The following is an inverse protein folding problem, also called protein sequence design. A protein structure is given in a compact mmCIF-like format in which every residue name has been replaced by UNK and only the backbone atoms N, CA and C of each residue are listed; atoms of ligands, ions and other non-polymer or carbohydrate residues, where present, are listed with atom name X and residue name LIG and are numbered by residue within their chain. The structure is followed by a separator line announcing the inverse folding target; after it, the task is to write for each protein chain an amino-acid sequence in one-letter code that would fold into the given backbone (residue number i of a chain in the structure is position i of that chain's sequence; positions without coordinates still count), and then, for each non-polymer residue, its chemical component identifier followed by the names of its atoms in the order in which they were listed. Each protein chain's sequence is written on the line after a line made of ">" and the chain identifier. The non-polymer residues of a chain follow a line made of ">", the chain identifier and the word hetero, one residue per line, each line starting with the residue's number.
data_IF_132215859323
#
_entry.id   IF_132215859323
#
_cell.length_a   1.000
_cell.length_b   1.000
_cell.length_c   1.000
_cell.angle_alpha   90.00
_cell.angle_beta   90.00
_cell.angle_gamma   90.00
#
_symmetry.space_group_name_H-M   'P 1'
#
loop_
_entity.id
_entity.type
_entity.pdbx_description
1 polymer ?
#
# COMPACT_ATOMS: atom_id res chain seq x y z
N UNK A 1 -39.12 29.77 23.99
CA UNK A 1 -37.80 30.94 23.59
C UNK A 1 -37.03 31.44 24.16
N UNK A 2 -36.13 31.11 24.53
CA UNK A 2 -34.85 31.98 25.44
C UNK A 2 -32.87 31.45 24.98
N UNK A 3 -33.33 31.71 23.53
CA UNK A 3 -31.89 31.78 23.37
C UNK A 3 -30.98 32.42 23.62
N UNK A 4 -29.81 31.86 24.55
CA UNK A 4 -28.64 32.30 25.07
C UNK A 4 -27.60 32.32 24.50
N UNK A 5 -27.57 33.64 23.27
CA UNK A 5 -26.36 34.10 22.18
C UNK A 5 -25.09 34.08 23.15
N UNK A 6 -23.88 34.07 23.32
CA UNK A 6 -22.73 34.30 24.20
C UNK A 6 -21.41 34.50 22.92
N UNK A 7 -21.80 35.59 22.36
CA UNK A 7 -20.20 35.80 21.09
C UNK A 7 -19.40 36.29 22.27
N UNK A 8 -18.23 36.55 21.20
CA UNK A 8 -16.56 37.31 21.30
C UNK A 8 -15.98 36.72 22.99
N UNK A 9 -14.40 36.42 22.33
CA UNK A 9 -13.36 37.27 21.41
C UNK A 9 -11.84 36.17 21.00
N UNK A 10 -11.61 36.19 20.17
CA UNK A 10 -10.49 35.45 20.33
C UNK A 10 -8.98 35.87 20.66
N UNK A 11 -8.16 35.46 21.58
CA UNK A 11 -6.67 35.31 21.65
C UNK A 11 -5.66 35.10 20.75
N UNK A 12 -5.45 36.01 20.06
CA UNK A 12 -3.84 35.53 19.13
C UNK A 12 -2.88 35.82 19.95
N UNK A 13 -2.03 35.11 20.34
CA UNK A 13 -0.80 35.08 20.85
C UNK A 13 0.19 34.87 19.88
N UNK A 14 1.00 35.95 19.66
CA UNK A 14 2.12 35.86 18.62
C UNK A 14 3.39 35.57 19.31
N UNK A 15 4.22 34.93 19.17
CA UNK A 15 5.49 34.86 20.05
C UNK A 15 6.51 33.72 19.34
N UNK A 16 7.00 35.12 18.53
CA UNK A 16 8.61 35.03 18.69
C UNK A 16 9.66 33.03 17.89
N UNK A 17 10.19 33.57 16.78
CA UNK A 17 11.17 32.38 16.42
C UNK A 17 12.56 32.38 17.35
N UNK A 18 12.67 31.36 17.88
CA UNK A 18 14.23 30.75 17.63
C UNK A 18 15.17 29.82 16.75
N UNK A 19 15.02 30.84 15.90
CA UNK A 19 16.59 30.03 15.31
C UNK A 19 17.67 29.96 16.00
N UNK A 20 17.71 28.32 16.09
CA UNK A 20 19.03 27.65 16.76
C UNK A 20 19.69 27.25 15.30
N UNK A 21 20.76 28.49 14.97
CA UNK A 21 22.12 27.71 14.27
C UNK A 21 22.37 26.35 14.85
N UNK A 22 22.21 25.47 13.65
CA UNK A 22 23.53 24.63 14.12
C UNK A 22 24.58 24.49 13.28
N UNK A 23 25.84 24.50 14.14
CA UNK A 23 26.69 24.38 14.04
C UNK A 23 27.25 23.25 13.17
N UNK A 24 27.74 23.74 11.99
CA UNK A 24 27.96 22.09 10.92
C UNK A 24 29.44 21.81 11.51
N UNK A 25 29.92 21.35 12.16
CA UNK A 25 31.27 20.60 12.55
C UNK A 25 31.50 19.85 11.51
N UNK A 26 32.60 19.79 10.38
CA UNK A 26 33.08 19.46 9.61
C UNK A 26 33.88 17.99 10.11
N UNK A 27 33.12 17.23 10.89
CA UNK A 27 33.62 15.77 10.59
C UNK A 27 33.72 15.11 9.07
N UNK A 28 35.26 14.91 9.15
CA UNK A 28 35.54 13.70 7.83
C UNK A 28 35.12 12.70 8.60
N UNK A 29 34.39 12.04 8.10
CA UNK A 29 33.40 10.76 8.23
C UNK A 29 34.27 9.36 7.80
N UNK A 30 34.79 8.49 8.59
CA UNK A 30 35.37 7.84 8.27
C UNK A 30 34.78 6.72 7.34
N UNK A 31 35.48 6.33 6.26
CA UNK A 31 34.17 5.70 5.03
C UNK A 31 33.47 4.15 5.50
N UNK A 32 32.25 4.34 5.93
CA UNK A 32 31.14 3.61 5.92
C UNK A 32 31.69 1.67 5.99
N UNK A 33 31.62 1.09 7.00
CA UNK A 33 31.90 -0.56 6.78
C UNK A 33 30.90 -0.65 6.55
N UNK A 34 30.10 -0.35 5.22
CA UNK A 34 28.56 0.01 4.56
C UNK A 34 27.85 -1.36 4.38
N UNK A 35 29.20 -2.78 4.47
CA UNK A 35 28.49 -3.99 4.01
C UNK A 35 27.48 -4.90 5.04
N UNK A 36 27.71 -4.42 6.23
CA UNK A 36 27.58 -5.94 7.43
C UNK A 36 26.15 -4.98 7.31
N UNK A 37 26.27 -3.31 7.31
CA UNK A 37 24.95 -2.46 7.65
C UNK A 37 23.65 -2.86 7.07
N UNK A 38 24.14 -2.52 5.50
CA UNK A 38 23.04 -3.03 4.62
C UNK A 38 22.57 -4.46 4.33
N UNK A 39 23.27 -5.82 5.10
CA UNK A 39 22.47 -6.77 4.94
C UNK A 39 21.34 -6.50 6.34
N UNK A 40 21.47 -6.11 7.58
CA UNK A 40 21.13 -5.98 8.24
C UNK A 40 19.89 -4.97 7.98
N UNK A 41 20.29 -3.66 7.33
CA UNK A 41 18.76 -2.71 6.46
C UNK A 41 17.70 -3.82 6.16
N UNK A 42 18.71 -4.58 5.17
CA UNK A 42 17.60 -5.87 4.09
C UNK A 42 17.35 -6.81 5.21
N UNK A 43 17.35 -7.36 5.99
CA UNK A 43 16.49 -8.27 7.00
C UNK A 43 15.11 -7.41 7.31
N UNK A 44 15.88 -6.25 8.16
CA UNK A 44 14.87 -5.94 9.02
C UNK A 44 13.55 -5.11 7.89
N UNK A 45 13.76 -5.34 6.63
CA UNK A 45 12.93 -4.63 5.76
C UNK A 45 12.08 -5.33 4.94
N UNK A 46 12.53 -7.31 5.21
CA UNK A 46 12.20 -8.26 4.61
C UNK A 46 11.28 -8.98 5.61
N UNK A 47 11.49 -8.68 7.24
CA UNK A 47 10.86 -8.98 8.29
C UNK A 47 9.82 -7.61 8.23
N UNK A 48 9.50 -6.89 8.21
CA UNK A 48 8.65 -5.54 7.91
C UNK A 48 7.95 -6.14 6.34
N UNK A 49 8.60 -6.68 5.31
CA UNK A 49 7.61 -6.81 3.93
C UNK A 49 6.93 -7.99 4.67
N UNK A 50 7.25 -9.08 5.22
CA UNK A 50 6.15 -10.37 5.47
C UNK A 50 5.35 -9.97 6.41
N UNK A 51 5.04 -8.96 7.50
CA UNK A 51 4.21 -8.98 8.48
C UNK A 51 3.34 -8.16 7.73
N UNK A 52 3.84 -6.67 6.69
CA UNK A 52 2.94 -6.01 6.02
C UNK A 52 1.88 -6.93 5.05
N UNK A 53 2.73 -8.05 4.58
CA UNK A 53 2.09 -8.96 3.48
C UNK A 53 1.19 -10.05 4.14
N UNK A 54 1.30 -10.51 5.06
CA UNK A 54 0.28 -10.95 6.44
C UNK A 54 -0.73 -10.09 6.88
N UNK A 55 -0.51 -9.10 6.24
CA UNK A 55 -1.64 -8.12 7.00
C UNK A 55 -2.63 -7.84 5.94
N UNK A 56 -2.26 -7.59 4.38
CA UNK A 56 -2.43 -7.48 3.33
C UNK A 56 -3.29 -8.46 2.94
N UNK A 57 -2.72 -9.84 2.92
CA UNK A 57 -3.41 -10.80 2.44
C UNK A 57 -5.03 -10.94 3.74
N UNK A 58 -5.01 -11.36 4.40
CA UNK A 58 -5.96 -10.79 5.57
C UNK A 58 -6.86 -10.10 5.66
N UNK A 59 -6.47 -8.88 5.12
CA UNK A 59 -7.50 -7.68 4.84
C UNK A 59 -7.79 -8.34 3.80
N UNK A 60 -7.60 -8.49 2.22
CA UNK A 60 -8.32 -9.12 0.77
C UNK A 60 -9.33 -10.23 1.11
N UNK A 61 -8.92 -11.14 2.08
CA UNK A 61 -9.84 -12.26 2.67
C UNK A 61 -10.93 -11.83 3.46
N UNK A 62 -10.68 -10.72 4.45
CA UNK A 62 -12.17 -10.32 4.84
C UNK A 62 -12.89 -9.37 4.16
N UNK A 63 -12.91 -8.73 3.30
CA UNK A 63 -12.95 -7.99 1.49
C UNK A 63 -13.80 -9.13 1.25
N UNK A 64 -13.53 -10.10 0.50
CA UNK A 64 -13.65 -10.94 -0.26
C UNK A 64 -14.95 -11.67 0.51
N UNK A 65 -14.57 -11.88 2.07
CA UNK A 65 -15.69 -12.72 3.02
C UNK A 65 -16.84 -12.34 3.20
N UNK A 66 -16.73 -10.30 3.36
CA UNK A 66 -17.73 -9.49 3.58
C UNK A 66 -18.47 -9.66 2.12
N UNK A 67 -17.89 -9.34 1.27
CA UNK A 67 -18.51 -8.92 0.02
C UNK A 67 -19.64 -10.77 -0.22
N UNK A 68 -19.61 -12.07 0.19
CA UNK A 68 -20.05 -12.91 -0.35
C UNK A 68 -21.00 -12.97 0.58
N UNK A 69 -20.42 -12.78 1.95
CA UNK A 69 -22.03 -12.59 3.19
C UNK A 69 -22.97 -11.41 2.55
N UNK A 70 -22.83 -10.24 2.05
CA UNK A 70 -23.65 -9.57 1.88
C UNK A 70 -23.97 -9.69 0.50
N UNK A 71 -23.18 -10.56 -0.27
CA UNK A 71 -24.47 -11.63 -1.43
C UNK A 71 -25.55 -12.28 -0.77
N UNK A 72 -24.97 -13.15 0.11
CA UNK A 72 -26.00 -14.60 0.58
C UNK A 72 -26.78 -13.71 1.34
N UNK A 73 -26.55 -12.75 2.05
CA UNK A 73 -27.86 -11.72 2.65
C UNK A 73 -28.76 -11.09 1.87
N UNK A 74 -28.80 -10.66 0.89
CA UNK A 74 -29.48 -9.97 -0.56
C UNK A 74 -30.10 -11.33 -0.97
N UNK A 75 -29.95 -12.54 -1.21
CA UNK A 75 -30.16 -14.11 -1.51
C UNK A 75 -31.53 -14.13 -0.51
N UNK A 76 -30.74 -14.40 0.67
CA UNK A 76 -31.48 -14.65 1.55
C UNK A 76 -32.95 -14.05 1.53
N UNK A 77 -32.55 -12.58 1.59
CA UNK A 77 -33.32 -11.72 2.21
C UNK A 77 -34.72 -11.46 0.77
N UNK A 78 -33.96 -11.62 -0.40
CA UNK A 78 -34.78 -11.86 -1.35
C UNK A 78 -35.98 -13.36 -1.70
N UNK A 79 -35.50 -14.46 -1.06
CA UNK A 79 -36.12 -15.51 -0.70
C UNK A 79 -37.39 -15.28 0.16
N UNK A 80 -36.78 -14.75 1.07
CA UNK A 80 -37.76 -15.12 2.59
C UNK A 80 -38.75 -13.58 2.02
N UNK A 81 -38.30 -12.66 1.28
CA UNK A 81 -39.44 -11.84 0.58
C UNK A 81 -40.73 -12.45 0.18
N UNK A 82 -40.16 -13.47 -1.27
CA UNK A 82 -41.13 -14.17 -1.85
C UNK A 82 -41.73 -15.30 -1.43
N UNK A 83 -41.80 -15.52 -0.36
CA UNK A 83 -42.55 -16.10 0.12
C UNK A 83 -44.49 -16.05 0.19
N UNK A 84 -45.25 -17.06 0.06
CA UNK A 84 -46.34 -16.78 0.34
C UNK A 84 -47.17 -15.83 -1.60
N UNK A 85 -48.83 -15.45 -1.32
CA UNK A 85 -49.17 -15.09 -2.37
C UNK A 85 -48.35 -13.55 -2.53
N UNK A 86 -48.21 -13.06 -3.74
CA UNK A 86 -47.69 -11.45 -3.64
C UNK A 86 -47.97 -11.37 -4.72
N UNK A 87 -48.54 -9.45 -4.82
CA UNK A 87 -49.10 -8.91 -5.73
C UNK A 87 -47.66 -8.64 -6.69
N UNK A 88 -47.54 -8.27 -7.88
CA UNK A 88 -46.88 -8.47 -9.07
C UNK A 88 -46.22 -7.05 -8.87
N UNK A 89 -46.66 -6.20 -7.81
CA UNK A 89 -46.09 -5.20 -7.81
C UNK A 89 -45.14 -5.44 -6.19
N UNK A 90 -45.10 -6.29 -5.62
CA UNK A 90 -44.54 -6.92 -4.44
C UNK A 90 -43.38 -7.45 -4.86
N UNK A 91 -43.74 -8.44 -6.18
CA UNK A 91 -42.50 -8.98 -6.72
C UNK A 91 -41.85 -8.20 -7.62
N UNK A 92 -42.10 -7.07 -7.95
CA UNK A 92 -40.95 -5.83 -8.58
C UNK A 92 -39.98 -5.45 -7.79
N UNK A 93 -40.84 -5.11 -6.53
CA UNK A 93 -40.39 -4.38 -5.31
C UNK A 93 -39.09 -5.20 -4.64
N UNK A 94 -39.49 -6.10 -4.63
CA UNK A 94 -38.13 -7.27 -4.25
C UNK A 94 -37.23 -7.38 -5.10
N UNK A 95 -37.52 -7.91 -5.95
CA UNK A 95 -36.40 -7.63 -7.18
C UNK A 95 -35.67 -6.20 -7.48
N UNK A 96 -36.05 -5.25 -7.20
CA UNK A 96 -35.38 -3.92 -7.27
C UNK A 96 -34.62 -3.65 -5.91
N UNK A 97 -34.98 -3.81 -4.82
CA UNK A 97 -34.42 -4.34 -3.52
C UNK A 97 -33.16 -5.36 -3.58
N UNK A 98 -33.51 -6.38 -4.11
CA UNK A 98 -32.23 -7.53 -4.65
C UNK A 98 -31.24 -6.99 -5.21
N UNK A 99 -31.91 -5.97 -6.34
CA UNK A 99 -30.82 -5.96 -7.38
C UNK A 99 -29.74 -4.42 -6.89
N UNK A 100 -30.79 -3.61 -5.48
CA UNK A 100 -29.99 -2.25 -5.00
C UNK A 100 -28.92 -2.91 -4.04
N UNK A 101 -29.43 -4.10 -3.32
CA UNK A 101 -28.31 -4.48 -2.43
C UNK A 101 -26.77 -5.25 -3.13
N UNK A 102 -27.04 -5.60 -4.26
CA UNK A 102 -26.07 -6.10 -4.99
C UNK A 102 -24.87 -5.37 -5.65
N UNK A 103 -25.54 -4.15 -5.76
CA UNK A 103 -24.89 -3.11 -6.35
C UNK A 103 -24.30 -2.09 -5.45
N UNK A 104 -24.80 -1.85 -4.00
CA UNK A 104 -24.40 -1.59 -3.02
C UNK A 104 -22.85 -2.42 -2.39
N UNK A 105 -23.31 -3.81 -2.77
CA UNK A 105 -22.09 -4.96 -1.76
C UNK A 105 -20.87 -4.89 -3.07
N UNK A 106 -21.16 -4.49 -4.13
CA UNK A 106 -19.80 -4.50 -5.11
C UNK A 106 -19.68 -2.93 -4.88
N UNK A 107 -20.29 -1.84 -4.76
CA UNK A 107 -19.50 -0.76 -4.52
C UNK A 107 -18.95 -0.28 -3.39
N UNK A 108 -18.97 -1.35 -2.39
CA UNK A 108 -18.56 -1.44 -0.39
C UNK A 108 -17.16 -2.17 -1.29
N UNK A 109 -16.95 -3.25 -1.80
CA UNK A 109 -16.05 -4.02 -2.19
C UNK A 109 -15.18 -3.40 -3.14
N UNK A 110 -15.57 -2.45 -3.80
CA UNK A 110 -14.65 -1.65 -5.02
C UNK A 110 -13.86 -0.49 -3.68
N UNK A 111 -14.82 -0.24 -3.28
CA UNK A 111 -14.08 0.84 -2.34
C UNK A 111 -12.91 0.29 -1.09
N UNK A 112 -13.40 -0.64 -0.67
CA UNK A 112 -12.40 -1.53 -0.17
C UNK A 112 -11.28 -1.93 -0.29
N UNK A 113 -11.55 -2.53 -1.81
CA UNK A 113 -10.06 -2.77 -2.99
C UNK A 113 -9.09 -1.30 -2.60
N UNK A 114 -9.89 -0.56 -2.83
CA UNK A 114 -9.22 0.87 -3.20
C UNK A 114 -8.16 1.11 -2.24
N UNK A 115 -8.81 1.17 -1.07
CA UNK A 115 -8.29 1.53 0.47
C UNK A 115 -7.38 0.49 1.25
N UNK A 116 -7.31 -0.88 0.20
CA UNK A 116 -6.41 -1.91 0.43
C UNK A 116 -5.09 -1.99 -0.15
N UNK A 117 -5.34 -0.58 -1.38
CA UNK A 117 -4.00 -0.06 -2.20
C UNK A 117 -3.33 -1.98 -2.84
N UNK A 118 -2.01 -1.34 -3.37
CA UNK A 118 -1.14 -2.80 -4.36
C UNK A 118 -0.79 -2.86 -3.03
N UNK A 119 -0.44 -4.54 -3.78
CA UNK A 119 0.49 -5.42 -2.51
C UNK A 119 1.53 -4.65 -1.76
N UNK A 120 2.24 -5.18 -0.77
CA UNK A 120 3.50 -4.73 -0.28
C UNK A 120 4.84 -5.39 -1.55
N UNK A 121 5.85 -4.27 -1.64
CA UNK A 121 7.02 -4.57 -2.43
C UNK A 121 8.13 -5.31 -1.66
N UNK A 122 8.34 -6.30 -2.14
CA UNK A 122 9.72 -7.12 -1.60
C UNK A 122 10.68 -6.17 -1.06
N UNK A 123 11.73 -6.05 -0.46
CA UNK A 123 12.81 -5.18 -0.33
C UNK A 123 13.52 -5.76 -1.49
N UNK A 124 14.75 -5.15 -2.12
CA UNK A 124 15.49 -5.18 -3.09
C UNK A 124 16.83 -5.92 -2.74
N UNK A 125 17.65 -7.02 -2.79
CA UNK A 125 18.78 -7.55 -2.07
C UNK A 125 19.69 -6.54 -2.44
N UNK A 126 20.89 -6.28 -1.45
CA UNK A 126 21.94 -5.40 -2.10
C UNK A 126 22.88 -6.29 -2.93
N UNK A 127 23.50 -5.19 -4.20
CA UNK A 127 23.88 -5.61 -5.15
C UNK A 127 25.06 -6.52 -4.61
N UNK A 128 25.67 -7.85 -5.23
CA UNK A 128 26.99 -8.53 -5.32
C UNK A 128 27.75 -8.19 -5.40
N UNK A 129 28.75 -7.50 -5.42
CA UNK A 129 30.20 -6.54 -5.92
C UNK A 129 30.21 -7.64 -7.17
N UNK A 130 30.52 -6.57 -8.41
CA UNK A 130 30.70 -7.44 -9.74
C UNK A 130 32.30 -8.31 -9.18
N UNK A 131 32.08 -9.53 -9.75
CA UNK A 131 33.25 -10.62 -9.51
C UNK A 131 34.31 -9.32 -10.51
N UNK A 132 35.20 -8.61 -10.44
CA UNK A 132 36.70 -8.10 -11.46
C UNK A 132 36.85 -9.77 -12.28
N UNK A 133 36.70 -9.64 -13.44
CA UNK A 133 37.02 -10.40 -13.85
C UNK A 133 38.35 -9.93 -14.65
N UNK A 134 39.36 -10.81 -14.33
CA UNK A 134 40.70 -10.19 -14.30
C UNK A 134 41.07 -10.24 -15.57
N UNK A 135 42.11 -9.25 -16.25
CA UNK A 135 42.58 -8.78 -17.39
C UNK A 135 43.08 -9.88 -18.53
N UNK A 136 42.77 -10.48 -19.37
CA UNK A 136 43.07 -11.06 -20.78
C UNK A 136 44.16 -10.08 -21.33
N UNK A 137 45.17 -10.45 -21.06
CA UNK A 137 46.62 -9.77 -21.16
C UNK A 137 46.70 -9.02 -22.69
N UNK A 138 46.84 -8.46 -23.11
CA UNK A 138 47.12 -7.91 -24.90
C UNK A 138 48.00 -8.27 -25.58
N UNK A 139 47.61 -9.32 -26.67
CA UNK A 139 48.50 -10.31 -27.64
C UNK A 139 49.60 -9.33 -28.11
N UNK A 140 50.75 -9.87 -28.93
CA UNK A 140 51.85 -8.68 -29.01
C UNK A 140 51.35 -8.46 -30.92
N UNK A 141 51.35 -7.13 -31.41
CA UNK A 141 51.45 -7.12 -32.73
C UNK A 141 51.68 -8.47 -34.19
N UNK A 142 50.73 -8.32 -34.72
CA UNK A 142 51.55 -9.70 -35.64
C UNK A 142 52.24 -8.59 -36.68
N UNK A 143 53.84 -8.57 -37.00
CA UNK A 143 54.42 -8.30 -38.16
C UNK A 143 54.18 -8.62 -39.08
N UNK A 144 53.54 -7.87 -40.09
CA UNK A 144 53.43 -8.40 -41.80
C UNK A 144 54.31 -7.01 -42.18
N UNK A 145 55.42 -8.54 -42.78
CA UNK A 145 56.55 -7.05 -43.77
C UNK A 145 56.44 -7.75 -45.04
N UNK A 146 56.12 -7.40 -46.37
CA UNK A 146 55.99 -7.76 -47.48
C UNK A 146 57.14 -8.74 -48.37
N UNK A 147 56.86 -9.49 -48.92
CA UNK A 147 58.33 -9.93 -49.80
C UNK A 147 57.86 -9.52 -51.11
N UNK A 148 59.35 -8.92 -51.85
CA UNK A 148 59.46 -8.63 -53.03
C UNK A 148 58.86 -9.31 -54.24
#
# INVERSE_FOLDING_TARGET
>A
MKRRLILLIPAVFLASTLQSNLALADTKSPPPNTSVDLREIYKLALEKYKNDFKTYEDKRREINRNFKDAIDEALSDAKSAAFGVKSQFQKRQTMSARQNAVITAIAIRDAAIEELGPPPVAPTPPAKSPKFERDKRPKPPVSTAPAQ
#
